data_IF_268563430099
#
_entry.id   IF_268563430099
#
_cell.length_a   1.000
_cell.length_b   1.000
_cell.length_c   1.000
_cell.angle_alpha   90.00
_cell.angle_beta   90.00
_cell.angle_gamma   90.00
#
_symmetry.space_group_name_H-M   'P 1'
#
loop_
_entity.id
_entity.type
_entity.pdbx_description
1 polymer ?
#
# COMPACT_ATOMS: atom_id res chain seq x y z
N UNK A 1 10.44 18.67 9.12
CA UNK A 1 9.81 19.32 7.99
C UNK A 1 8.77 20.35 8.70
N UNK A 2 7.39 19.59 8.56
CA UNK A 2 6.37 20.27 9.62
C UNK A 2 6.25 20.80 10.68
N UNK A 3 6.36 20.15 11.44
CA UNK A 3 6.75 20.78 12.95
C UNK A 3 8.14 21.76 13.23
N UNK A 4 9.33 21.57 12.03
CA UNK A 4 10.29 22.07 12.49
C UNK A 4 9.81 23.92 11.55
N UNK A 5 8.94 23.67 10.55
CA UNK A 5 8.70 25.14 9.66
C UNK A 5 9.79 25.33 8.89
N UNK A 6 10.37 24.14 8.18
CA UNK A 6 11.10 24.62 6.78
C UNK A 6 10.17 24.61 5.57
N UNK A 7 10.60 25.82 4.98
CA UNK A 7 10.00 26.23 3.71
C UNK A 7 10.11 25.05 3.04
N UNK A 8 9.13 24.53 2.23
CA UNK A 8 8.69 23.65 1.11
C UNK A 8 7.13 23.86 0.64
N UNK A 9 7.41 23.32 -0.82
CA UNK A 9 5.57 23.86 -1.75
C UNK A 9 4.52 22.74 -1.62
N UNK A 10 5.13 21.22 -1.64
CA UNK A 10 4.50 20.14 -1.78
C UNK A 10 5.07 19.09 -1.10
N UNK A 11 4.21 18.12 -0.14
CA UNK A 11 4.78 17.13 0.21
C UNK A 11 3.57 15.95 -0.14
N UNK A 12 4.04 14.40 0.07
CA UNK A 12 3.30 13.30 0.11
C UNK A 12 2.51 12.91 1.15
N UNK A 13 1.14 12.91 0.87
CA UNK A 13 0.68 12.29 1.85
C UNK A 13 0.23 10.90 1.31
N UNK A 14 0.42 9.48 2.61
CA UNK A 14 0.08 8.37 2.29
C UNK A 14 -1.13 8.25 3.12
N UNK A 15 -2.59 8.29 3.00
CA UNK A 15 -3.78 8.15 3.58
C UNK A 15 -3.98 7.63 4.60
N UNK A 16 -3.12 5.94 3.91
CA UNK A 16 -3.64 5.25 4.99
C UNK A 16 -2.22 4.54 6.08
N UNK A 17 -1.56 5.76 6.30
CA UNK A 17 0.00 5.73 7.01
C UNK A 17 -0.67 6.95 7.74
N UNK A 18 -0.37 8.41 7.58
CA UNK A 18 -1.49 9.48 8.32
C UNK A 18 -2.23 10.06 7.55
N UNK A 19 -3.27 10.38 7.41
CA UNK A 19 -4.40 10.87 6.94
C UNK A 19 -4.40 12.18 6.86
N UNK A 20 -4.99 13.03 5.66
CA UNK A 20 -5.22 14.27 5.56
C UNK A 20 -5.91 14.87 6.70
N UNK A 21 -6.88 14.29 6.93
CA UNK A 21 -7.53 15.02 7.89
C UNK A 21 -6.77 15.28 8.86
N UNK A 22 -6.25 14.40 9.68
CA UNK A 22 -4.43 14.09 10.65
C UNK A 22 -3.77 15.53 10.44
N UNK A 23 -3.71 16.08 9.31
CA UNK A 23 -2.77 17.21 8.48
C UNK A 23 -3.60 18.14 9.31
N UNK A 24 -4.93 18.33 8.40
CA UNK A 24 -5.59 19.73 8.58
C UNK A 24 -6.24 19.54 9.66
N UNK A 25 -6.33 18.75 11.04
CA UNK A 25 -7.10 18.86 12.08
C UNK A 25 -5.64 19.84 12.77
N UNK A 26 -3.82 19.33 12.39
CA UNK A 26 -3.21 19.95 13.10
C UNK A 26 -2.99 21.74 12.52
N UNK A 27 -3.43 22.05 11.91
CA UNK A 27 -3.45 22.98 10.67
C UNK A 27 -1.68 23.47 10.17
N UNK A 28 -1.83 22.10 9.42
CA UNK A 28 -0.41 21.93 8.81
C UNK A 28 -0.61 22.40 7.67
N UNK A 29 -1.73 22.20 6.76
CA UNK A 29 -2.11 22.92 5.06
C UNK A 29 -2.54 24.17 5.21
N UNK A 30 -2.08 24.04 3.96
CA UNK A 30 -2.88 25.56 3.59
C UNK A 30 -3.85 24.99 2.26
N UNK A 31 -4.91 25.69 2.64
CA UNK A 31 -6.05 25.65 2.07
C UNK A 31 -6.01 26.17 -0.02
N UNK A 32 -6.06 25.40 -0.75
CA UNK A 32 -5.77 25.29 -1.93
C UNK A 32 -7.03 25.93 -3.00
N UNK A 33 -8.47 25.95 -2.38
CA UNK A 33 -9.52 26.07 -3.12
C UNK A 33 -9.56 26.66 -4.33
N UNK A 34 -8.75 28.13 -4.11
CA UNK A 34 -8.90 29.47 -4.96
C UNK A 34 -7.76 28.73 -5.86
N UNK A 35 -6.49 28.24 -5.79
CA UNK A 35 -5.52 28.48 -6.53
C UNK A 35 -6.08 26.96 -7.63
N UNK A 36 -6.81 25.96 -6.69
CA UNK A 36 -7.66 24.81 -7.62
C UNK A 36 -8.25 25.20 -8.81
N UNK A 37 -9.28 26.44 -8.61
CA UNK A 37 -10.13 26.79 -9.41
C UNK A 37 -9.10 28.09 -10.47
N UNK A 38 -8.66 28.58 -10.61
CA UNK A 38 -7.88 29.24 -11.06
C UNK A 38 -6.59 28.54 -11.81
N UNK A 39 -6.39 27.34 -11.44
CA UNK A 39 -4.72 26.92 -12.24
C UNK A 39 -5.50 25.04 -12.09
N UNK A 40 -6.14 24.64 -11.72
CA UNK A 40 -6.02 23.26 -12.08
C UNK A 40 -7.23 22.29 -12.53
N UNK A 41 -7.13 22.81 -13.90
CA UNK A 41 -8.56 22.25 -14.54
C UNK A 41 -8.01 21.16 -15.32
N UNK A 42 -7.02 20.60 -15.46
CA UNK A 42 -6.51 19.37 -15.98
C UNK A 42 -6.45 18.32 -14.81
N UNK A 43 -6.29 18.69 -14.02
CA UNK A 43 -6.61 17.81 -12.58
C UNK A 43 -7.95 17.65 -12.58
N UNK A 44 -8.92 18.69 -12.43
CA UNK A 44 -10.26 18.54 -12.66
C UNK A 44 -10.83 17.58 -13.33
N UNK A 45 -10.58 17.63 -14.95
CA UNK A 45 -11.21 16.85 -16.02
C UNK A 45 -10.20 15.59 -15.62
N UNK A 46 -9.45 15.23 -15.34
CA UNK A 46 -8.51 13.46 -15.55
C UNK A 46 -8.73 13.14 -14.22
N UNK A 47 -8.87 13.68 -13.13
CA UNK A 47 -9.54 13.15 -11.68
C UNK A 47 -10.90 12.93 -11.06
N UNK A 48 -11.79 11.82 -10.76
CA UNK A 48 -12.89 11.79 -10.51
C UNK A 48 -13.45 12.70 -9.14
N UNK A 49 -14.73 12.82 -9.04
CA UNK A 49 -15.15 13.90 -8.15
C UNK A 49 -15.27 12.96 -6.83
N UNK A 50 -15.08 12.04 -7.04
CA UNK A 50 -14.91 10.97 -5.19
C UNK A 50 -13.64 11.44 -4.74
N UNK A 51 -12.72 11.25 -5.84
CA UNK A 51 -10.82 11.36 -5.33
C UNK A 51 -10.99 13.05 -5.00
N UNK A 52 -11.19 13.64 -5.76
CA UNK A 52 -11.23 14.93 -5.35
C UNK A 52 -12.12 15.38 -3.97
N UNK A 53 -13.15 14.77 -3.81
CA UNK A 53 -13.97 14.73 -2.67
C UNK A 53 -12.85 14.63 -1.41
N UNK A 54 -12.30 13.55 -1.67
CA UNK A 54 -12.04 12.74 -0.40
C UNK A 54 -10.55 13.50 -0.14
N UNK A 55 -9.89 14.27 -0.84
CA UNK A 55 -9.07 15.47 -0.60
C UNK A 55 -10.07 17.05 0.05
N UNK A 56 -10.86 16.95 0.43
CA UNK A 56 -11.45 18.02 0.90
C UNK A 56 -12.02 18.07 2.48
N UNK A 57 -11.92 18.95 3.38
CA UNK A 57 -12.08 19.10 4.36
C UNK A 57 -12.85 19.88 5.06
N UNK A 58 -14.08 20.01 5.26
CA UNK A 58 -14.94 21.13 5.34
C UNK A 58 -15.93 21.75 4.18
N UNK A 59 -15.17 21.12 3.38
CA UNK A 59 -15.68 22.05 2.07
C UNK A 59 -14.32 22.33 1.12
N UNK A 60 -13.35 22.74 1.74
CA UNK A 60 -12.19 23.17 1.35
C UNK A 60 -11.00 22.02 1.24
N UNK A 61 -10.10 22.32 -0.16
CA UNK A 61 -9.27 21.82 -0.94
C UNK A 61 -8.02 21.77 -0.13
N UNK A 62 -7.31 20.66 0.54
CA UNK A 62 -6.35 20.25 0.88
C UNK A 62 -5.49 19.73 0.81
N UNK A 63 -5.80 18.87 -0.52
CA UNK A 63 -4.74 17.96 -1.52
C UNK A 63 -5.28 17.76 -2.86
N UNK A 64 -4.25 17.10 -3.66
CA UNK A 64 -4.54 17.08 -5.21
C UNK A 64 -3.93 15.41 -4.92
N UNK A 65 -5.20 14.83 -5.50
CA UNK A 65 -5.20 13.55 -5.39
C UNK A 65 -4.01 12.43 -6.56
N UNK A 66 -3.75 11.68 -6.24
CA UNK A 66 -2.70 10.75 -6.84
C UNK A 66 -3.81 9.72 -7.77
N UNK A 67 -4.26 10.42 -8.23
CA UNK A 67 -5.64 8.87 -8.59
C UNK A 67 -4.89 7.83 -9.59
N UNK A 68 -4.46 7.07 -9.57
CA UNK A 68 -4.59 5.81 -10.10
C UNK A 68 -5.74 4.63 -9.52
N UNK A 69 -6.45 3.94 -11.20
CA UNK A 69 -7.59 3.46 -11.00
C UNK A 69 -6.89 1.56 -10.07
N UNK A 70 -7.22 2.00 -8.96
CA UNK A 70 -7.82 0.98 -7.96
C UNK A 70 -8.86 0.15 -8.19
N UNK A 71 -8.31 -1.27 -9.01
CA UNK A 71 -9.95 -2.10 -9.08
C UNK A 71 -10.00 -3.00 -7.79
N UNK A 72 -10.25 -2.40 -6.86
CA UNK A 72 -10.46 -2.83 -5.59
C UNK A 72 -9.65 -3.78 -4.99
N UNK A 73 -9.08 -3.65 -3.36
CA UNK A 73 -8.07 -3.83 -2.75
C UNK A 73 -8.75 -5.84 -2.32
N UNK A 74 -8.61 -6.45 -3.15
CA UNK A 74 -8.38 -7.75 -2.98
C UNK A 74 -7.37 -7.39 -1.60
N UNK A 75 -7.42 -7.91 0.01
CA UNK A 75 -6.73 -8.41 1.15
C UNK A 75 -5.64 -9.23 0.53
N UNK A 76 -4.74 -8.60 -0.21
CA UNK A 76 -3.93 -9.20 -1.07
C UNK A 76 -2.79 -10.57 -0.46
N UNK A 77 -3.41 -11.49 0.21
CA UNK A 77 -1.95 -12.37 0.18
C UNK A 77 -1.58 -12.91 -0.66
N UNK A 78 -0.13 -13.34 -0.70
CA UNK A 78 0.40 -13.56 -1.73
C UNK A 78 0.80 -15.01 -0.95
N UNK A 79 1.00 -16.08 -2.26
CA UNK A 79 1.73 -17.22 -1.62
C UNK A 79 2.52 -17.68 -2.66
N UNK A 80 3.83 -19.06 -2.55
CA UNK A 80 4.58 -19.42 -3.34
C UNK A 80 3.77 -20.88 -3.77
N UNK A 81 3.68 -20.77 -5.14
CA UNK A 81 2.75 -22.59 -5.50
C UNK A 81 3.68 -23.36 -5.60
N UNK A 82 4.84 -22.78 -6.09
CA UNK A 82 6.43 -24.08 -6.35
C UNK A 82 6.41 -24.61 -4.99
N UNK A 83 5.91 -23.89 -3.38
CA UNK A 83 6.42 -24.64 -2.23
C UNK A 83 5.17 -25.79 -2.28
N UNK A 84 4.43 -25.33 -2.45
CA UNK A 84 2.83 -26.01 -2.74
C UNK A 84 3.22 -27.23 -3.39
N UNK A 85 3.19 -26.90 -4.49
CA UNK A 85 3.42 -28.28 -5.81
C UNK A 85 4.85 -29.28 -5.38
N UNK A 86 5.76 -28.41 -4.65
CA UNK A 86 7.28 -29.93 -4.02
C UNK A 86 6.78 -30.34 -2.96
N UNK A 87 5.46 -29.82 -2.14
CA UNK A 87 4.82 -30.61 -1.30
C UNK A 87 3.69 -31.88 -1.59
N UNK A 88 3.49 -31.79 -2.98
CA UNK A 88 2.10 -32.33 -3.46
C UNK A 88 0.89 -31.42 -3.14
N UNK A 89 1.03 -30.77 -2.41
CA UNK A 89 -0.38 -29.70 -1.74
C UNK A 89 -1.29 -29.16 -2.58
N UNK A 90 -3.03 -29.20 -2.38
CA UNK A 90 -3.78 -28.10 -2.87
C UNK A 90 -3.67 -26.72 -2.59
N UNK A 91 -3.85 -25.83 -3.05
CA UNK A 91 -3.93 -24.43 -3.36
C UNK A 91 -5.06 -24.17 -2.00
N UNK A 92 -4.61 -23.73 -0.58
CA UNK A 92 -5.73 -23.50 0.58
C UNK A 92 -6.92 -22.82 0.15
N UNK A 93 -8.15 -22.77 0.20
CA UNK A 93 -9.47 -21.95 0.28
C UNK A 93 -9.58 -21.68 1.51
N UNK A 94 -9.33 -22.16 2.78
CA UNK A 94 -9.84 -21.59 4.13
C UNK A 94 -8.44 -21.74 5.30
N UNK A 95 -8.51 -20.92 5.92
CA UNK A 95 -7.42 -20.54 6.95
C UNK A 95 -6.90 -21.72 7.97
N UNK A 96 -7.91 -22.95 7.87
CA UNK A 96 -7.27 -24.21 8.45
C UNK A 96 -6.22 -25.07 7.70
N UNK A 97 -6.78 -25.05 6.25
CA UNK A 97 -6.27 -25.77 5.15
C UNK A 97 -4.56 -24.74 4.90
N UNK A 98 -4.42 -23.57 4.75
CA UNK A 98 -3.65 -23.12 4.95
C UNK A 98 -2.76 -23.09 5.49
N UNK A 99 -2.79 -22.99 7.02
CA UNK A 99 -2.26 -23.69 8.38
C UNK A 99 -1.52 -25.05 8.16
N UNK A 100 -2.70 -26.23 7.70
CA UNK A 100 -1.90 -27.10 7.45
C UNK A 100 -0.53 -27.37 6.66
N UNK A 101 -1.68 -26.50 5.19
CA UNK A 101 -0.64 -26.44 4.18
C UNK A 101 1.23 -25.73 4.66
N UNK A 102 1.09 -25.17 5.68
CA UNK A 102 2.27 -24.28 6.18
C UNK A 102 2.69 -24.83 6.80
N UNK A 103 2.54 -25.80 8.05
CA UNK A 103 2.41 -26.90 8.63
C UNK A 103 3.80 -27.56 7.87
N UNK A 104 2.95 -28.42 7.16
CA UNK A 104 4.12 -29.25 5.93
C UNK A 104 4.74 -28.53 4.96
N UNK A 105 5.00 -27.58 4.61
CA UNK A 105 5.84 -26.45 3.85
C UNK A 105 7.20 -26.34 4.69
N UNK A 106 6.30 -25.76 5.92
CA UNK A 106 7.69 -25.81 7.26
C UNK A 106 8.33 -26.98 7.48
N UNK A 107 7.83 -28.33 7.57
CA UNK A 107 8.37 -29.31 7.87
C UNK A 107 9.73 -29.98 6.51
N UNK A 108 9.02 -29.86 5.22
CA UNK A 108 9.69 -30.01 3.82
C UNK A 108 10.62 -29.04 3.35
N UNK A 109 11.28 -27.56 4.43
CA UNK A 109 11.51 -26.59 4.33
C UNK A 109 13.39 -26.96 4.25
N UNK A 110 13.55 -26.63 3.36
CA UNK A 110 14.97 -26.79 2.84
C UNK A 110 16.05 -25.61 3.04
N UNK A 111 15.67 -24.44 2.83
CA UNK A 111 16.32 -23.24 2.45
C UNK A 111 16.93 -23.16 4.67
N UNK A 112 17.75 -21.45 4.49
CA UNK A 112 18.40 -21.75 5.62
C UNK A 112 18.12 -21.17 7.07
N UNK A 113 17.05 -20.63 6.56
CA UNK A 113 15.93 -19.80 7.34
C UNK A 113 14.54 -20.59 7.56
N UNK A 114 14.04 -20.88 9.17
CA UNK A 114 12.50 -21.59 8.80
C UNK A 114 11.76 -20.23 8.13
N UNK A 115 10.70 -20.47 6.98
CA UNK A 115 9.75 -19.58 6.60
C UNK A 115 8.60 -19.15 7.14
N UNK A 116 8.86 -18.78 8.32
CA UNK A 116 8.07 -18.15 9.04
C UNK A 116 7.22 -17.22 8.61
N UNK A 117 6.09 -16.49 8.62
CA UNK A 117 4.98 -15.80 8.53
C UNK A 117 6.06 -14.79 8.41
N UNK A 118 6.10 -13.74 7.18
CA UNK A 118 6.72 -12.68 7.19
C UNK A 118 6.08 -11.58 7.77
N UNK A 119 6.54 -10.72 9.54
CA UNK A 119 5.86 -9.90 9.90
C UNK A 119 6.79 -9.13 11.16
N UNK A 120 6.20 -8.16 11.63
CA UNK A 120 7.57 -7.44 13.02
C UNK A 120 6.02 -7.10 13.88
N UNK A 121 6.27 -7.26 14.72
CA UNK A 121 5.21 -6.75 15.84
C UNK A 121 4.48 -5.75 15.95
N UNK A 122 4.65 -4.52 15.48
CA UNK A 122 4.08 -3.02 15.49
C UNK A 122 3.23 -3.39 13.79
N UNK A 123 3.01 -4.18 12.97
CA UNK A 123 2.14 -4.08 12.13
C UNK A 123 0.58 -4.25 12.36
N UNK A 124 0.24 -2.65 12.64
CA UNK A 124 -1.21 -2.39 12.85
C UNK A 124 -2.52 -3.40 11.85
N UNK A 125 -1.80 -3.78 10.15
CA UNK A 125 -2.45 -4.75 9.56
C UNK A 125 -2.78 -5.95 9.63
N UNK A 126 -1.93 -6.68 10.52
CA UNK A 126 -1.72 -7.73 10.92
C UNK A 126 -2.81 -8.81 11.16
N UNK A 127 -3.94 -8.13 11.71
CA UNK A 127 -5.45 -8.64 12.38
C UNK A 127 -6.37 -9.12 11.00
N UNK A 128 -6.11 -8.57 9.88
CA UNK A 128 -6.98 -8.25 8.88
C UNK A 128 -6.72 -9.86 8.34
N UNK A 129 -5.05 -9.95 7.85
CA UNK A 129 -4.77 -10.94 7.50
C UNK A 129 -4.96 -12.79 7.94
N UNK A 130 -5.65 -12.31 9.23
CA UNK A 130 -5.99 -13.61 10.38
C UNK A 130 -7.30 -13.65 9.98
N UNK A 131 -8.49 -12.57 9.80
CA UNK A 131 -9.77 -12.76 9.58
C UNK A 131 -10.01 -13.77 8.94
N UNK A 132 -11.07 -14.40 8.85
CA UNK A 132 -11.89 -15.12 8.35
C UNK A 132 -12.81 -14.48 7.27
N UNK A 133 -13.27 -13.38 7.86
CA UNK A 133 -14.32 -12.95 6.39
C UNK A 133 -13.75 -11.25 6.33
N UNK A 134 -13.61 -11.03 4.85
CA UNK A 134 -13.46 -10.20 4.32
C UNK A 134 -14.32 -9.34 3.78
N UNK A 135 -15.88 -9.12 4.30
CA UNK A 135 -17.05 -8.08 4.81
C UNK A 135 -16.84 -6.96 4.83
N UNK A 136 -15.85 -7.03 6.03
CA UNK A 136 -15.81 -5.35 6.46
C UNK A 136 -14.27 -4.95 5.84
N UNK A 137 -14.66 -3.84 6.73
CA UNK A 137 -13.17 -2.57 6.32
C UNK A 137 -13.03 -2.71 8.23
N UNK A 138 -11.76 -2.37 7.92
CA UNK A 138 -10.91 -1.41 9.50
C UNK A 138 -10.42 -0.44 8.93
N UNK A 139 -10.71 1.26 9.55
CA UNK A 139 -10.36 2.94 9.47
C UNK A 139 -9.05 3.05 10.20
N UNK A 140 -8.11 3.07 10.21
CA UNK A 140 -7.41 3.95 10.88
C UNK A 140 -6.79 2.59 12.44
N UNK A 141 -7.26 1.61 11.83
CA UNK A 141 -6.95 0.26 13.24
C UNK A 141 -7.57 -0.22 14.18
N UNK A 142 -8.81 1.04 14.29
CA UNK A 142 -10.24 1.00 15.21
C UNK A 142 -11.06 0.91 14.45
N UNK A 143 -11.50 1.73 13.61
CA UNK A 143 -12.58 2.00 13.08
C UNK A 143 -13.51 0.62 12.37
N UNK A 144 -14.06 -0.08 12.47
CA UNK A 144 -14.79 -1.05 12.04
C UNK A 144 -15.90 -0.34 11.13
N UNK A 145 -16.30 -1.24 9.78
CA UNK A 145 -17.12 -0.65 9.02
C UNK A 145 -17.53 -2.11 8.31
N UNK A 146 -19.01 -2.42 8.32
CA UNK A 146 -19.70 -3.81 7.28
C UNK A 146 -20.19 -3.16 6.25
N UNK A 147 -20.64 -4.15 5.91
CA UNK A 147 -21.13 -3.81 4.00
C UNK A 147 -22.62 -3.38 4.41
N UNK A 148 -23.42 -3.74 5.86
CA UNK A 148 -24.52 -2.67 5.49
C UNK A 148 -24.40 -1.10 6.60
N UNK A 149 -23.28 -0.77 6.59
CA UNK A 149 -22.92 0.43 7.12
C UNK A 149 -22.48 0.83 8.63
N UNK A 150 -22.82 -0.35 9.47
CA UNK A 150 -22.23 -0.61 10.45
C UNK A 150 -20.69 -0.18 10.99
N UNK A 151 -21.33 0.85 12.05
CA UNK A 151 -19.39 1.31 12.35
C UNK A 151 -19.53 0.66 13.99
N UNK A 152 -18.35 -0.15 14.28
CA UNK A 152 -17.95 -0.18 15.63
C UNK A 152 -16.46 0.03 16.13
N UNK A 153 -16.25 -0.03 17.42
CA UNK A 153 -15.13 -0.11 17.33
C UNK A 153 -14.34 -1.56 17.07
N UNK A 154 -13.14 -1.87 16.42
CA UNK A 154 -12.58 -3.31 15.99
C UNK A 154 -12.18 -3.93 17.04
N UNK A 155 -12.04 -3.91 18.07
CA UNK A 155 -11.22 -4.44 19.30
C UNK A 155 -12.45 -5.02 19.83
N UNK A 156 -13.47 -4.50 19.75
CA UNK A 156 -14.69 -5.25 20.40
C UNK A 156 -15.61 -6.24 19.37
N UNK A 157 -15.47 -6.19 18.42
CA UNK A 157 -15.86 -7.33 17.35
C UNK A 157 -15.46 -8.44 17.39
N UNK A 158 -16.39 -9.78 17.05
CA UNK A 158 -16.03 -11.19 17.19
C UNK A 158 -14.77 -11.19 16.01
N UNK A 159 -14.77 -10.49 14.80
CA UNK A 159 -13.51 -10.40 13.72
C UNK A 159 -12.26 -10.15 14.48
N UNK A 160 -12.60 -9.38 15.33
CA UNK A 160 -10.62 -9.35 16.07
C UNK A 160 -10.52 -9.85 16.44
N UNK A 161 -11.33 -10.63 17.78
CA UNK A 161 -11.29 -12.14 18.12
C UNK A 161 -11.07 -13.20 17.92
N UNK A 162 -11.70 -13.46 16.62
CA UNK A 162 -11.20 -14.82 15.83
C UNK A 162 -9.65 -14.27 14.98
N UNK A 163 -9.19 -12.98 14.72
CA UNK A 163 -7.95 -12.82 14.23
C UNK A 163 -6.91 -12.58 15.30
N UNK A 164 -7.03 -12.93 16.54
CA UNK A 164 -6.62 -12.92 17.78
C UNK A 164 -6.06 -14.56 17.87
N UNK A 165 -7.53 -15.21 17.72
CA UNK A 165 -6.94 -16.76 18.29
C UNK A 165 -6.50 -17.32 16.75
N UNK A 166 -6.74 -16.83 15.48
CA UNK A 166 -6.05 -17.26 14.50
C UNK A 166 -4.63 -17.14 14.19
N UNK A 167 -4.32 -16.05 14.92
CA UNK A 167 -3.00 -15.86 14.89
C UNK A 167 -2.03 -16.31 16.22
N UNK A 168 -2.96 -16.54 17.42
CA UNK A 168 -1.98 -17.56 18.75
C UNK A 168 -2.30 -19.49 17.90
N UNK A 169 -3.00 -19.66 17.19
CA UNK A 169 -3.10 -20.64 16.72
C UNK A 169 -1.43 -20.94 15.74
N UNK A 170 -1.09 -20.15 14.64
CA UNK A 170 0.07 -20.01 13.96
C UNK A 170 1.00 -19.75 14.99
N UNK A 171 1.09 -18.86 15.59
CA UNK A 171 2.25 -19.30 17.05
C UNK A 171 2.43 -20.52 17.76
N UNK A 172 1.53 -20.70 18.00
CA UNK A 172 1.71 -21.71 19.09
C UNK A 172 2.16 -23.61 18.05
N UNK A 173 1.75 -22.96 16.90
CA UNK A 173 2.47 -23.86 15.14
C UNK A 173 3.88 -24.09 15.06
N UNK A 174 4.58 -22.64 15.74
CA UNK A 174 5.60 -22.28 15.34
C UNK A 174 5.99 -21.86 13.76
N UNK A 175 4.75 -20.88 13.74
CA UNK A 175 4.67 -20.44 11.84
C UNK A 175 5.15 -19.27 11.91
N UNK A 176 5.11 -18.60 13.25
CA UNK A 176 5.28 -16.92 13.37
C UNK A 176 6.74 -17.36 14.23
N UNK A 177 7.70 -16.36 13.71
CA UNK A 177 8.92 -16.09 14.60
C UNK A 177 8.60 -15.80 16.40
N UNK A 178 9.30 -17.05 16.97
CA UNK A 178 9.69 -16.80 18.64
C UNK A 178 9.50 -15.28 18.95
N UNK A 179 10.62 -14.58 18.41
CA UNK A 179 11.15 -13.28 18.81
C UNK A 179 10.81 -12.28 17.75
N UNK A 180 9.42 -12.46 17.19
CA UNK A 180 8.85 -11.24 16.69
C UNK A 180 8.72 -9.79 17.19
N UNK A 181 8.41 -9.71 18.84
CA UNK A 181 8.93 -8.82 19.07
C UNK A 181 9.89 -7.64 18.95
N UNK A 182 11.13 -8.78 19.24
CA UNK A 182 12.16 -8.02 18.74
C UNK A 182 12.65 -7.46 17.09
N UNK A 183 12.32 -8.65 16.20
CA UNK A 183 12.05 -8.66 15.05
C UNK A 183 12.23 -7.44 13.98
N UNK A 184 13.43 -6.96 13.44
CA UNK A 184 13.39 -6.26 12.87
C UNK A 184 12.76 -5.54 11.55
N UNK A 185 12.74 -4.54 10.99
CA UNK A 185 12.25 -4.37 9.32
C UNK A 185 13.62 -5.06 8.54
N UNK A 186 14.89 -4.80 8.79
CA UNK A 186 15.66 -4.94 7.95
C UNK A 186 15.73 -6.16 7.88
N UNK A 187 15.22 -6.87 9.03
CA UNK A 187 15.45 -8.73 9.35
C UNK A 187 14.65 -9.17 7.86
N UNK A 188 13.05 -8.68 8.07
CA UNK A 188 12.20 -8.99 7.44
C UNK A 188 12.56 -9.25 5.68
N UNK A 189 13.12 -7.66 5.96
CA UNK A 189 13.21 -7.45 4.17
C UNK A 189 14.64 -8.45 3.51
N UNK A 190 15.30 -8.81 4.85
CA UNK A 190 16.53 -9.73 4.63
C UNK A 190 15.70 -10.79 3.60
N UNK A 191 14.68 -11.90 4.94
CA UNK A 191 13.63 -13.33 4.52
C UNK A 191 13.20 -13.24 3.60
N UNK A 192 12.44 -11.63 2.71
CA UNK A 192 11.97 -11.43 1.39
C UNK A 192 12.61 -11.80 0.73
N UNK A 193 13.80 -11.50 1.02
CA UNK A 193 14.68 -11.11 -0.64
C UNK A 193 15.53 -12.41 -0.42
N UNK A 194 15.46 -13.24 0.17
CA UNK A 194 15.99 -14.30 0.38
C UNK A 194 15.08 -15.48 0.12
N UNK A 195 13.90 -15.13 -0.55
CA UNK A 195 12.77 -15.79 -0.83
C UNK A 195 12.37 -17.08 0.33
N UNK A 196 12.74 -16.71 1.49
CA UNK A 196 12.52 -17.87 2.80
C UNK A 196 11.49 -17.13 3.65
N UNK A 197 9.48 -17.26 2.61
CA UNK A 197 8.48 -17.08 3.28
C UNK A 197 7.54 -18.21 2.34
N UNK A 198 6.73 -18.61 3.20
CA UNK A 198 5.44 -19.56 2.16
C UNK A 198 4.68 -18.54 1.70
N UNK A 199 3.97 -17.88 2.32
CA UNK A 199 2.28 -16.86 2.52
C UNK A 199 3.01 -15.26 2.95
N UNK A 200 2.44 -14.44 2.60
CA UNK A 200 2.94 -13.15 2.86
C UNK A 200 1.14 -12.08 2.74
N UNK A 201 1.37 -11.19 3.85
CA UNK A 201 0.47 -9.93 3.93
C UNK A 201 0.93 -9.09 2.91
N UNK A 202 0.35 -8.94 1.47
CA UNK A 202 0.42 -8.00 0.51
C UNK A 202 1.42 -8.83 -0.92
N UNK A 203 1.72 -7.77 -1.67
CA UNK A 203 2.17 -8.43 -2.83
C UNK A 203 3.26 -8.66 -2.79
N UNK A 204 4.01 -9.27 -3.49
CA UNK A 204 5.59 -9.37 -3.81
C UNK A 204 5.78 -8.07 -5.11
N UNK A 205 6.77 -6.47 -4.73
CA UNK A 205 6.61 -6.35 -5.65
C UNK A 205 7.36 -6.29 -6.92
N UNK A 206 9.08 -6.08 -6.95
CA UNK A 206 10.06 -7.33 -7.40
C UNK A 206 10.58 -8.57 -7.13
N UNK A 207 10.97 -9.45 -7.76
CA UNK A 207 11.53 -10.65 -7.96
C UNK A 207 12.56 -11.03 -8.01
N UNK A 208 13.19 -9.30 -8.70
CA UNK A 208 14.90 -9.60 -8.90
C UNK A 208 15.50 -10.36 -7.76
N UNK A 209 15.44 -9.58 -6.65
CA UNK A 209 16.24 -10.09 -5.24
C UNK A 209 15.74 -11.46 -4.89
N UNK A 210 14.81 -12.02 -5.03
CA UNK A 210 14.75 -13.47 -4.80
C UNK A 210 15.12 -14.49 -6.30
N UNK A 211 15.17 -13.87 -7.04
CA UNK A 211 16.05 -14.75 -8.45
C UNK A 211 17.29 -14.22 -8.52
N UNK A 212 17.75 -14.06 -7.76
CA UNK A 212 19.38 -13.51 -7.21
C UNK A 212 19.54 -14.62 -6.17
N UNK A 213 19.06 -15.29 -5.46
CA UNK A 213 19.35 -15.66 -4.55
C UNK A 213 18.48 -17.50 -4.60
N UNK A 214 17.60 -17.26 -5.76
CA UNK A 214 16.93 -18.91 -6.27
C UNK A 214 16.53 -18.58 -7.94
N UNK A 215 17.67 -19.37 -8.49
CA UNK A 215 18.09 -18.40 -9.39
C UNK A 215 17.17 -19.45 -11.01
N UNK A 216 16.28 -20.31 -10.35
CA UNK A 216 14.77 -20.71 -11.28
C UNK A 216 13.59 -20.34 -10.49
N UNK A 217 13.83 -19.35 -9.93
CA UNK A 217 12.05 -18.90 -9.57
C UNK A 217 12.25 -17.98 -10.06
N UNK A 218 10.13 -17.97 -10.90
CA UNK A 218 9.73 -17.67 -11.91
C UNK A 218 8.78 -16.81 -10.78
N UNK A 219 8.33 -15.11 -12.14
CA UNK A 219 7.45 -14.98 -11.08
C UNK A 219 5.51 -15.33 -10.98
N UNK A 220 5.66 -16.30 -12.08
CA UNK A 220 4.50 -17.48 -11.84
C UNK A 220 4.56 -18.45 -10.18
N UNK A 221 5.47 -18.80 -9.36
CA UNK A 221 5.32 -18.98 -8.50
C UNK A 221 4.31 -18.32 -7.37
N UNK A 222 4.58 -17.29 -7.41
CA UNK A 222 3.85 -16.34 -6.27
C UNK A 222 2.43 -16.25 -7.12
N UNK A 223 1.47 -16.83 -6.57
CA UNK A 223 -0.18 -16.64 -7.07
C UNK A 223 -0.62 -15.77 -5.70
N UNK A 224 -1.85 -15.39 -6.60
CA UNK A 224 -2.84 -14.70 -5.46
C UNK A 224 -3.60 -15.82 -4.48
N UNK A 225 -3.71 -15.32 -3.05
CA UNK A 225 -4.15 -16.28 -2.06
C UNK A 225 -5.55 -15.56 -1.96
N UNK A 226 -7.10 -16.04 -2.37
CA UNK A 226 -7.94 -15.64 -1.86
C UNK A 226 -8.58 -16.47 -0.72
N UNK A 227 -8.48 -16.22 0.07
CA UNK A 227 -9.43 -16.87 1.22
C UNK A 227 -11.20 -16.74 1.73
N UNK A 228 -11.36 -15.75 0.30
CA UNK A 228 -12.48 -14.57 0.75
C UNK A 228 -13.70 -15.03 0.50
N UNK A 229 -14.31 -16.56 -0.39
CA UNK A 229 -14.48 -16.73 -1.41
C UNK A 229 -15.92 -16.03 -1.73
N UNK A 230 -14.81 -15.30 -2.46
CA UNK A 230 -15.69 -13.91 -3.63
C UNK A 230 -16.20 -12.92 -2.62
N UNK A 231 -16.34 -12.77 -1.52
CA UNK A 231 -16.57 -11.62 -0.83
C UNK A 231 -16.16 -9.69 -0.96
N UNK A 232 -17.60 -9.43 -1.37
CA UNK A 232 -17.55 -7.89 -1.75
C UNK A 232 -16.94 -7.45 -0.56
N UNK A 233 -15.34 -6.76 -1.20
CA UNK A 233 -14.43 -5.91 -0.79
C UNK A 233 -14.95 -4.62 -0.40
N UNK A 234 -14.97 -3.86 0.98
CA UNK A 234 -15.06 -2.59 1.51
C UNK A 234 -13.45 -1.56 1.05
N UNK A 235 -14.16 -0.82 0.12
CA UNK A 235 -12.48 0.35 -0.23
C UNK A 235 -13.17 1.26 0.75
N UNK A 236 -12.28 1.65 2.09
CA UNK A 236 -12.13 3.06 2.66
C UNK A 236 -11.61 4.07 2.44
N UNK A 237 -11.00 4.17 1.67
CA UNK A 237 -10.76 5.07 0.72
C UNK A 237 -10.85 5.38 -0.44
N UNK A 238 -11.67 6.45 -0.90
CA UNK A 238 -11.44 6.41 -2.61
C UNK A 238 -9.64 7.14 -3.36
N UNK A 239 -8.72 7.53 -1.89
CA UNK A 239 -7.76 8.14 -2.55
C UNK A 239 -6.65 7.52 -1.42
N UNK A 240 -5.84 6.49 -1.60
CA UNK A 240 -4.71 6.12 -1.23
C UNK A 240 -3.54 7.59 -0.91
N UNK A 241 -3.30 8.11 -2.00
CA UNK A 241 -1.98 9.07 -2.25
C UNK A 241 -2.68 10.08 -2.79
N UNK A 242 -1.71 11.09 -2.22
CA UNK A 242 -2.18 12.60 -2.46
C UNK A 242 -0.97 13.36 -2.61
N UNK A 243 -1.27 14.68 -2.92
CA UNK A 243 0.02 15.86 -2.59
C UNK A 243 -0.67 16.37 -1.76
N UNK A 244 0.24 17.10 -1.33
CA UNK A 244 -0.34 18.07 -0.02
C UNK A 244 0.18 19.62 0.25
N UNK A 245 -0.48 20.55 0.20
CA UNK A 245 0.49 21.85 0.49
C UNK A 245 0.61 22.22 1.78
N UNK A 246 1.78 22.71 2.22
CA UNK A 246 2.40 22.30 3.69
C UNK A 246 1.53 24.07 3.95
N UNK A 247 0.99 24.64 5.01
CA UNK A 247 0.87 26.13 5.52
C UNK A 247 2.21 26.99 5.58
N UNK A 248 3.30 26.58 5.49
CA UNK A 248 4.30 26.98 5.41
C UNK A 248 5.06 27.50 4.06
N UNK A 249 4.21 26.47 3.16
CA UNK A 249 4.29 27.39 1.62
C UNK A 249 4.32 28.71 1.06
N UNK A 250 5.41 29.45 0.67
CA UNK A 250 5.43 31.09 0.12
C UNK A 250 4.71 30.66 -1.21
N UNK A 251 4.05 29.58 -2.14
CA UNK A 251 3.79 29.60 -3.42
C UNK A 251 2.68 28.42 -3.59
N UNK A 252 1.67 28.66 -2.53
CA UNK A 252 0.95 27.24 -3.42
C UNK A 252 0.34 26.91 -4.55
N UNK A 253 0.04 28.15 -5.22
CA UNK A 253 0.10 28.11 -6.79
C UNK A 253 0.84 27.62 -7.68
N UNK A 254 1.89 27.41 -7.19
CA UNK A 254 3.16 26.75 -8.00
C UNK A 254 3.37 25.54 -7.46
N UNK A 255 2.59 24.30 -6.75
CA UNK A 255 2.19 23.37 -6.87
C UNK A 255 1.11 22.83 -7.36
N UNK A 256 -0.27 23.10 -7.35
CA UNK A 256 -0.94 23.51 -8.26
C UNK A 256 -0.40 23.38 -9.58
N UNK A 257 0.18 24.08 -10.39
CA UNK A 257 0.38 24.57 -11.37
C UNK A 257 1.07 23.37 -11.70
N UNK A 258 2.07 23.22 -10.83
CA UNK A 258 3.15 21.99 -11.47
C UNK A 258 2.26 20.33 -11.39
N UNK A 259 1.41 19.92 -10.16
CA UNK A 259 0.63 19.09 -10.65
C UNK A 259 -0.40 18.98 -12.00
N UNK A 260 -1.06 20.31 -12.31
CA UNK A 260 -1.87 20.65 -13.44
C UNK A 260 -1.03 20.16 -14.58
N UNK A 261 0.27 20.37 -14.81
CA UNK A 261 1.42 20.37 -16.00
C UNK A 261 1.09 18.59 -16.04
N UNK A 262 1.28 18.04 -15.24
CA UNK A 262 1.67 16.60 -15.09
C UNK A 262 0.30 15.92 -15.56
N UNK A 263 -0.59 16.52 -15.19
CA UNK A 263 -2.23 16.05 -15.90
C UNK A 263 -2.56 16.66 -17.11
N UNK A 264 -1.82 17.68 -17.90
CA UNK A 264 -1.88 18.36 -19.03
C UNK A 264 -2.07 17.45 -20.47
N UNK A 265 -0.81 16.34 -20.19
CA UNK A 265 -0.71 15.59 -21.38
C UNK A 265 -0.28 14.28 -20.71
N UNK A 266 -0.34 13.12 -21.48
CA UNK A 266 0.81 11.63 -21.43
C UNK A 266 1.77 11.87 -21.50
N UNK A 267 2.22 12.92 -22.27
CA UNK A 267 3.99 13.04 -22.08
C UNK A 267 4.46 13.22 -21.05
N UNK A 268 3.82 14.84 -20.46
CA UNK A 268 3.78 15.33 -19.01
C UNK A 268 3.84 14.20 -17.86
N UNK A 269 3.26 13.46 -18.40
CA UNK A 269 2.68 12.31 -17.15
C UNK A 269 3.59 11.54 -17.35
N UNK A 270 4.23 10.84 -18.06
CA UNK A 270 4.85 10.19 -18.53
C UNK A 270 6.79 10.36 -17.92
N UNK A 271 7.05 11.93 -18.47
CA UNK A 271 7.87 12.34 -18.04
C UNK A 271 7.76 12.40 -16.65
N UNK A 272 6.94 13.00 -15.57
CA UNK A 272 7.05 13.40 -14.06
C UNK A 272 7.32 11.53 -13.63
N UNK A 273 6.51 10.37 -14.40
CA UNK A 273 6.79 9.10 -13.50
C UNK A 273 7.61 8.40 -13.88
N UNK A 274 8.06 8.52 -15.03
CA UNK A 274 9.14 7.59 -15.48
C UNK A 274 10.42 8.42 -15.53
N UNK A 275 10.55 9.24 -15.55
CA UNK A 275 12.00 10.30 -15.94
C UNK A 275 12.51 10.20 -16.80
N UNK A 276 11.58 9.52 -18.01
CA UNK A 276 12.00 9.01 -19.78
C UNK A 276 10.94 9.31 -20.35
N UNK A 277 11.47 10.46 -21.40
CA UNK A 277 11.03 10.79 -22.87
C UNK A 277 11.43 9.65 -23.56
N UNK A 278 10.00 9.19 -24.16
CA UNK A 278 10.50 8.11 -25.07
C UNK A 278 10.63 8.90 -26.70
N UNK A 279 11.94 8.88 -26.83
CA UNK A 279 12.18 9.65 -28.47
C UNK A 279 12.03 8.53 -29.51
N UNK A 280 11.33 8.13 -30.31
CA UNK A 280 10.97 7.43 -31.17
C UNK A 280 12.15 7.17 -32.16
N UNK A 281 13.52 8.51 -32.06
CA UNK A 281 14.41 7.95 -32.84
C UNK A 281 16.01 7.45 -32.16
N UNK A 282 15.35 7.61 -30.72
CA UNK A 282 16.76 7.23 -30.29
C UNK A 282 16.66 6.65 -29.43
N UNK A 283 17.35 5.19 -29.22
CA UNK A 283 16.32 4.18 -28.15
C UNK A 283 17.20 4.80 -26.24
N UNK A 284 16.12 4.30 -25.53
CA UNK A 284 16.36 4.48 -24.00
C UNK A 284 17.08 4.95 -23.62
N UNK A 285 17.72 6.64 -23.34
CA UNK A 285 18.36 7.00 -22.71
C UNK A 285 18.00 7.50 -21.17
N UNK A 286 18.33 7.46 -19.94
CA UNK A 286 17.95 7.93 -18.77
C UNK A 286 18.92 9.25 -18.60
N UNK A 287 18.41 10.55 -19.28
CA UNK A 287 18.78 11.67 -19.15
C UNK A 287 18.49 12.27 -18.05
N UNK A 288 18.90 12.84 -16.88
CA UNK A 288 18.86 13.81 -15.94
C UNK A 288 18.32 14.96 -16.66
N UNK A 289 17.24 15.67 -16.54
CA UNK A 289 16.60 16.60 -17.54
C UNK A 289 16.37 17.24 -16.18
N UNK A 290 16.52 17.39 -15.05
CA UNK A 290 16.64 18.79 -14.07
C UNK A 290 17.26 19.93 -14.50
N UNK A 291 17.90 20.19 -15.73
CA UNK A 291 18.67 21.31 -16.29
C UNK A 291 18.17 22.23 -16.98
N UNK A 292 16.96 21.75 -17.37
CA UNK A 292 16.56 22.72 -18.83
C UNK A 292 14.82 23.24 -17.71
N UNK A 293 14.49 23.34 -17.23
CA UNK A 293 13.23 24.02 -16.24
C UNK A 293 13.99 25.51 -15.44
N UNK A 294 14.18 26.19 -16.35
CA UNK A 294 14.28 27.57 -15.85
C UNK A 294 12.86 28.21 -15.74
N UNK A 295 12.33 28.43 -14.53
CA UNK A 295 11.45 28.69 -14.17
C UNK A 295 12.26 30.44 -14.19
N UNK A 296 11.40 31.00 -14.85
CA UNK A 296 11.08 32.45 -14.65
C UNK A 296 10.60 32.71 -14.14
N UNK A 297 10.98 33.44 -12.84
CA UNK A 297 10.64 33.90 -11.82
C UNK A 297 9.83 35.56 -12.55
#
# INVERSE_FOLDING_TARGET
>A
MLSTGEKFDAFHVMNDQVTLTSYASRGALADITDEMAEYGQNIVANVPELAMNNCQVDGKQYGIPAFWVETALNEQATIRKDLLDQCGLDMPTTFEELTNAFITVMENWEGNQRPYFPSVAVNERLPYFFSSSDDFCVYNSVVYVNQDGTIANYYETDAFKEAVQNGKTWYEAGLINPDILTYTQDQLTNQLNLGEWFVLNGTVGNVSSIQENIPDFEPTDIVWLDLTDGAQQIRPYAVKNLQAVPLASEHPEAAVKFFNWAYASQENYDLFMNCLLWVPQWGCRCVFVLNRLKFCW
#
